data_IF_843204880834
#
_entry.id   IF_843204880834
#
_cell.length_a   1.000
_cell.length_b   1.000
_cell.length_c   1.000
_cell.angle_alpha   90.00
_cell.angle_beta   90.00
_cell.angle_gamma   90.00
#
_symmetry.space_group_name_H-M   'P 1'
#
loop_
_entity.id
_entity.type
_entity.pdbx_description
1 polymer ?
#
# COMPACT_ATOMS: atom_id res chain seq x y z
N UNK A 1 -16.14 3.59 18.53
CA UNK A 1 -15.19 4.38 18.67
C UNK A 1 -14.70 5.17 17.52
N UNK A 2 -15.29 6.30 17.46
CA UNK A 2 -14.75 6.96 16.07
C UNK A 2 -12.41 7.18 15.88
N UNK A 3 -12.55 7.09 15.33
CA UNK A 3 -10.87 7.46 15.56
C UNK A 3 -10.45 8.79 15.56
N UNK A 4 -9.56 8.88 16.64
CA UNK A 4 -8.89 10.27 16.61
C UNK A 4 -8.62 10.70 15.30
N UNK A 5 -8.49 12.35 15.55
CA UNK A 5 -8.42 12.95 13.94
C UNK A 5 -7.02 12.74 13.74
N UNK A 6 -5.87 12.89 15.42
CA UNK A 6 -4.41 12.73 15.13
C UNK A 6 -3.84 11.53 14.53
N UNK A 7 -4.71 10.42 15.12
CA UNK A 7 -4.63 8.94 14.52
C UNK A 7 -4.60 9.11 12.97
N UNK A 8 -5.88 9.48 12.52
CA UNK A 8 -6.07 9.80 11.10
C UNK A 8 -5.23 10.33 9.98
N UNK A 9 -4.51 11.77 10.62
CA UNK A 9 -3.60 12.21 10.25
C UNK A 9 -2.47 11.55 9.99
N UNK A 10 -1.76 10.80 11.22
CA UNK A 10 -0.59 10.08 11.55
C UNK A 10 -0.59 8.87 10.48
N UNK A 11 -1.70 8.49 10.36
CA UNK A 11 -2.00 7.31 9.45
C UNK A 11 -1.54 7.82 7.84
N UNK A 12 -2.58 8.75 7.26
CA UNK A 12 -2.21 9.18 6.45
C UNK A 12 -0.85 9.70 6.00
N UNK A 13 0.09 10.14 6.70
CA UNK A 13 1.00 10.60 6.36
C UNK A 13 2.11 9.19 6.88
N UNK A 14 2.15 8.23 7.21
CA UNK A 14 2.42 6.63 7.22
C UNK A 14 2.17 6.04 5.59
N UNK A 15 0.69 5.83 5.16
CA UNK A 15 0.30 5.22 4.07
C UNK A 15 0.96 6.19 2.90
N UNK A 16 1.71 7.39 3.09
CA UNK A 16 1.86 8.29 2.17
C UNK A 16 3.78 7.89 1.78
N UNK A 17 3.87 7.89 3.03
CA UNK A 17 5.74 7.18 2.75
C UNK A 17 5.89 6.04 2.47
N UNK A 18 4.66 4.91 3.05
CA UNK A 18 4.64 3.67 2.15
C UNK A 18 4.47 3.90 0.89
N UNK A 19 3.90 4.29 0.46
CA UNK A 19 3.10 4.81 -1.20
C UNK A 19 4.44 5.03 -1.75
N UNK A 20 5.40 5.42 -1.23
CA UNK A 20 6.68 6.54 -1.90
C UNK A 20 8.04 5.68 -1.84
N UNK A 21 7.75 4.24 -0.77
CA UNK A 21 8.63 3.41 -0.50
C UNK A 21 8.21 2.11 -1.70
N UNK A 22 7.13 2.05 -1.48
CA UNK A 22 6.46 1.08 -3.02
C UNK A 22 6.97 0.82 -3.71
N UNK A 23 6.19 2.43 -4.74
CA UNK A 23 6.69 3.36 -5.76
C UNK A 23 8.42 2.92 -6.23
N UNK A 24 9.07 3.48 -4.86
CA UNK A 24 10.80 3.32 -5.94
C UNK A 24 10.98 1.65 -5.95
N UNK A 25 10.29 1.16 -4.87
CA UNK A 25 10.70 -0.52 -5.30
C UNK A 25 10.12 -0.91 -6.51
N UNK A 26 9.28 -0.36 -6.83
CA UNK A 26 8.45 -1.03 -8.87
C UNK A 26 9.23 -0.36 -9.64
N UNK A 27 9.88 0.83 -9.28
CA UNK A 27 10.79 1.55 -10.22
C UNK A 27 11.99 1.05 -10.84
N UNK A 28 12.19 0.61 -9.30
CA UNK A 28 13.85 -0.16 -9.28
C UNK A 28 13.88 -1.61 -9.90
N UNK A 29 12.67 -2.28 -10.57
CA UNK A 29 12.41 -3.03 -10.57
C UNK A 29 12.29 -4.74 -9.37
N UNK A 30 12.05 -4.28 -8.79
CA UNK A 30 12.05 -5.32 -7.44
C UNK A 30 10.90 -5.74 -7.68
N UNK A 31 9.79 -5.69 -8.08
CA UNK A 31 7.96 -5.49 -8.70
C UNK A 31 8.35 -5.61 -10.36
N UNK A 32 8.50 -6.79 -10.70
CA UNK A 32 8.14 -6.18 -12.19
C UNK A 32 6.70 -6.13 -12.75
N UNK A 33 6.75 -4.80 -13.76
CA UNK A 33 5.58 -4.78 -14.05
C UNK A 33 4.81 -6.48 -14.32
N UNK A 34 3.36 -6.23 -13.84
CA UNK A 34 2.45 -7.57 -14.42
C UNK A 34 2.77 -8.59 -13.43
N UNK A 35 3.83 -8.65 -11.95
CA UNK A 35 4.03 -9.12 -11.38
C UNK A 35 2.70 -9.00 -9.85
N UNK A 36 2.79 -9.77 -9.47
CA UNK A 36 1.88 -9.46 -8.26
C UNK A 36 2.62 -9.38 -7.00
N UNK A 37 2.38 -8.09 -6.43
CA UNK A 37 2.27 -7.91 -5.52
C UNK A 37 2.12 -8.43 -4.15
N UNK A 38 3.16 -8.77 -3.23
CA UNK A 38 2.85 -9.35 -1.87
C UNK A 38 1.50 -8.84 -1.39
N UNK A 39 1.04 -9.81 -0.26
CA UNK A 39 -0.13 -9.23 0.39
C UNK A 39 0.13 -8.09 1.17
N UNK A 40 -1.47 -7.56 1.39
CA UNK A 40 -1.72 -6.41 2.15
C UNK A 40 -0.96 -6.52 3.56
N UNK A 41 -1.19 -7.95 4.03
CA UNK A 41 -0.37 -8.40 5.56
C UNK A 41 1.01 -8.50 5.03
N UNK A 42 1.62 -9.55 4.42
CA UNK A 42 2.87 -9.22 4.47
C UNK A 42 3.78 -7.61 3.78
N UNK A 43 3.33 -7.41 2.81
CA UNK A 43 3.80 -5.62 3.13
C UNK A 43 3.65 -5.08 4.24
N UNK A 44 2.98 -5.18 5.27
CA UNK A 44 2.69 -4.75 6.54
C UNK A 44 3.64 -5.02 7.22
N UNK A 45 3.95 -6.22 7.17
CA UNK A 45 5.46 -7.25 8.06
C UNK A 45 6.32 -6.73 7.89
N UNK A 46 6.95 -6.48 6.44
CA UNK A 46 7.97 -6.28 5.43
C UNK A 46 8.50 -4.67 6.01
N UNK A 47 7.34 -3.62 5.58
CA UNK A 47 7.84 -2.62 5.78
C UNK A 47 6.89 -1.59 7.55
N UNK A 48 6.76 -2.97 8.19
CA UNK A 48 6.57 -2.64 9.70
C UNK A 48 5.45 -1.85 9.98
N UNK A 49 4.26 -1.78 9.27
CA UNK A 49 3.21 -0.96 8.78
C UNK A 49 1.95 -1.90 9.71
N UNK A 50 0.52 -0.80 9.66
CA UNK A 50 -0.49 -1.66 10.06
C UNK A 50 -1.25 -2.09 8.26
N UNK A 51 -2.49 -2.64 8.33
CA UNK A 51 -2.75 -3.22 6.99
C UNK A 51 -3.83 -2.15 6.43
N UNK A 52 -3.84 -1.42 7.33
CA UNK A 52 -4.59 -0.25 6.69
C UNK A 52 -4.03 0.94 6.36
N UNK A 53 -2.79 1.33 6.79
CA UNK A 53 -1.87 2.16 5.65
C UNK A 53 -1.26 1.24 4.82
N UNK A 54 -1.10 0.17 4.52
CA UNK A 54 -1.06 -0.65 2.83
C UNK A 54 -1.70 -0.24 2.48
N UNK A 55 -2.69 -0.25 3.15
CA UNK A 55 -4.25 -0.68 2.04
C UNK A 55 -4.78 0.85 1.11
N UNK A 56 -4.15 1.94 2.22
CA UNK A 56 -4.39 3.12 1.57
C UNK A 56 -2.79 2.97 0.71
N UNK A 57 -1.85 2.81 0.85
CA UNK A 57 -0.52 3.19 0.01
C UNK A 57 -1.05 2.92 -1.17
N UNK A 58 -1.69 1.23 -1.48
CA UNK A 58 -1.84 0.56 -2.80
C UNK A 58 -3.19 1.54 -3.46
N UNK A 59 -4.08 2.19 -2.56
CA UNK A 59 -4.98 2.67 -3.36
C UNK A 59 -4.43 4.18 -3.86
N UNK A 60 -3.52 4.73 -3.22
CA UNK A 60 -2.75 6.10 -3.71
C UNK A 60 -1.83 5.63 -4.69
N UNK A 61 -1.04 4.70 -4.99
CA UNK A 61 -0.63 4.09 -5.95
C UNK A 61 -1.70 3.58 -7.01
N UNK A 62 -2.69 2.71 -7.05
CA UNK A 62 -3.70 2.58 -7.99
C UNK A 62 -3.93 3.56 -8.20
N UNK A 63 -4.47 5.19 -7.39
CA UNK A 63 -5.05 6.38 -8.28
C UNK A 63 -3.77 6.37 -9.25
N UNK A 64 -2.37 6.46 -8.88
CA UNK A 64 -1.49 7.17 -10.11
C UNK A 64 -1.00 6.10 -10.98
N UNK A 65 -1.91 5.03 -11.09
CA UNK A 65 -1.89 4.19 -12.13
C UNK A 65 -0.39 2.98 -12.16
N UNK A 66 0.33 2.86 -11.00
CA UNK A 66 1.45 1.99 -10.58
C UNK A 66 1.39 0.77 -10.32
N UNK A 67 -0.26 0.72 -9.95
CA UNK A 67 -0.87 -0.91 -9.47
C UNK A 67 -2.17 -1.26 -10.10
N UNK A 68 -2.35 -2.09 -10.18
CA UNK A 68 -4.01 -2.50 -10.54
C UNK A 68 -3.89 -3.49 -9.36
N UNK A 69 -5.90 -3.15 -9.37
CA UNK A 69 -6.15 -3.88 -8.32
C UNK A 69 -6.91 -4.91 -8.95
N UNK A 70 -6.51 -6.29 -8.30
CA UNK A 70 -6.32 -7.38 -8.19
C UNK A 70 -8.42 -7.91 -8.09
N UNK A 71 -8.99 -8.08 -8.88
CA UNK A 71 -10.48 -8.41 -8.09
C UNK A 71 -9.92 -10.32 -7.44
N UNK A 72 -10.65 -10.11 -6.50
CA UNK A 72 -10.63 -10.89 -5.83
C UNK A 72 -11.35 -12.24 -6.50
N UNK A 73 -11.14 -13.11 -7.31
CA UNK A 73 -11.82 -13.76 -8.14
C UNK A 73 -12.48 -14.72 -6.60
N UNK A 74 -13.51 -14.58 -6.85
CA UNK A 74 -14.51 -15.27 -5.83
C UNK A 74 -14.68 -16.70 -6.12
N UNK A 75 -13.94 -17.37 -4.90
CA UNK A 75 -14.51 -19.24 -4.66
C UNK A 75 -16.00 -19.28 -4.68
#
# INVERSE_FOLDING_TARGET
>A
MPLSAQQLAAQKNLSYVLAEKLAQRILAGVYMPGSILPGELELGEQFGVSRTAVREAVKTLTAKGMVLPRPRIGT
#
